data_IF_420949337604
#
_entry.id   IF_420949337604
#
_cell.length_a   1.000
_cell.length_b   1.000
_cell.length_c   1.000
_cell.angle_alpha   90.00
_cell.angle_beta   90.00
_cell.angle_gamma   90.00
#
_symmetry.space_group_name_H-M   'P 1'
#
loop_
_entity.id
_entity.type
_entity.pdbx_description
1 polymer ?
#
# COMPACT_ATOMS: atom_id res chain seq x y z
N UNK A 1 16.28 -7.05 11.72
CA UNK A 1 14.86 -8.20 11.34
C UNK A 1 14.44 -7.99 9.95
N UNK A 2 14.18 -8.70 9.36
CA UNK A 2 13.83 -8.45 7.80
C UNK A 2 12.27 -8.22 7.75
N UNK A 3 12.52 -6.56 7.24
CA UNK A 3 11.19 -6.21 5.86
C UNK A 3 10.37 -7.31 5.91
N UNK A 4 8.66 -7.85 5.90
CA UNK A 4 8.17 -8.38 5.72
C UNK A 4 7.64 -8.49 4.04
N UNK A 5 8.82 -7.98 3.24
CA UNK A 5 8.42 -8.27 1.97
C UNK A 5 7.70 -9.69 1.60
N UNK A 6 6.68 -9.79 1.32
CA UNK A 6 6.27 -11.83 1.60
C UNK A 6 6.07 -11.14 -0.57
N UNK A 7 6.32 -12.33 -0.83
CA UNK A 7 5.99 -12.34 -2.22
C UNK A 7 5.35 -13.76 -2.85
N UNK A 8 4.31 -14.30 -4.12
CA UNK A 8 3.66 -14.79 -3.87
C UNK A 8 4.35 -15.77 -4.41
N UNK A 9 4.07 -16.84 -4.37
CA UNK A 9 4.19 -18.05 -5.76
C UNK A 9 3.07 -18.95 -6.58
N UNK A 10 3.21 -18.24 -7.56
CA UNK A 10 2.02 -18.94 -8.78
C UNK A 10 2.23 -19.81 -9.34
N UNK A 11 1.31 -20.98 -9.25
CA UNK A 11 1.20 -21.85 -10.43
C UNK A 11 0.68 -21.30 -11.62
N UNK A 12 1.83 -21.01 -12.86
CA UNK A 12 0.98 -21.25 -14.05
C UNK A 12 0.98 -22.74 -15.08
N UNK A 13 0.16 -22.22 -15.94
CA UNK A 13 0.10 -23.48 -17.41
C UNK A 13 0.91 -23.35 -18.50
N UNK A 14 1.35 -24.59 -18.95
CA UNK A 14 2.27 -24.52 -19.99
C UNK A 14 1.50 -24.03 -21.29
N UNK A 15 0.08 -24.14 -21.18
CA UNK A 15 -0.79 -24.11 -22.64
C UNK A 15 -1.57 -22.96 -22.52
N UNK A 16 -1.56 -22.33 -21.55
CA UNK A 16 -2.95 -21.86 -21.12
C UNK A 16 -3.70 -22.45 -20.42
N UNK A 17 -3.70 -23.81 -20.69
CA UNK A 17 -5.05 -24.40 -19.62
C UNK A 17 -3.92 -25.57 -18.65
N UNK A 18 -4.97 -25.90 -17.78
CA UNK A 18 -4.27 -27.12 -16.88
C UNK A 18 -4.34 -28.60 -17.11
N UNK A 19 -3.91 -29.23 -17.56
CA UNK A 19 -3.89 -30.87 -17.52
C UNK A 19 -4.22 -31.39 -16.20
N UNK A 20 -4.74 -32.38 -16.31
CA UNK A 20 -5.24 -33.20 -14.91
C UNK A 20 -4.40 -33.70 -13.84
N UNK A 21 -2.66 -33.93 -14.49
CA UNK A 21 -1.59 -34.31 -13.85
C UNK A 21 -1.26 -32.78 -12.79
N UNK A 22 -1.46 -31.87 -13.67
CA UNK A 22 -1.30 -30.69 -13.05
C UNK A 22 -2.38 -29.72 -11.43
N UNK A 23 -3.52 -29.89 -11.88
CA UNK A 23 -4.28 -30.10 -10.90
C UNK A 23 -4.30 -31.01 -9.89
N UNK A 24 -4.10 -32.34 -10.08
CA UNK A 24 -3.64 -33.27 -8.18
C UNK A 24 -2.65 -32.51 -8.01
N UNK A 25 -1.39 -32.03 -8.76
CA UNK A 25 -0.62 -31.68 -7.89
C UNK A 25 -0.81 -30.09 -7.35
N UNK A 26 -1.23 -29.63 -7.73
CA UNK A 26 -2.24 -27.92 -7.19
C UNK A 26 -3.12 -28.18 -5.83
N UNK A 27 -3.63 -29.79 -5.40
CA UNK A 27 -4.20 -30.19 -4.21
C UNK A 27 -3.30 -30.35 -3.50
N UNK A 28 -2.41 -30.86 -3.73
CA UNK A 28 -1.16 -31.11 -2.35
C UNK A 28 -0.64 -30.04 -1.98
N UNK A 29 -0.66 -28.14 -2.31
CA UNK A 29 -0.28 -27.16 -1.95
C UNK A 29 -1.58 -26.55 -1.49
N UNK A 30 -2.52 -26.48 -2.11
CA UNK A 30 -4.08 -25.71 -1.53
C UNK A 30 -4.83 -26.97 -0.44
N UNK A 31 -4.83 -26.46 0.26
CA UNK A 31 -5.60 -27.38 1.41
C UNK A 31 -7.46 -27.62 1.26
N UNK A 32 -7.91 -26.26 0.19
CA UNK A 32 -9.75 -25.37 0.45
C UNK A 32 -9.35 -26.39 -1.20
N UNK A 33 -8.65 -27.07 -2.08
CA UNK A 33 -8.58 -27.48 -3.24
C UNK A 33 -8.92 -29.09 -3.36
N UNK A 34 -8.06 -29.12 -2.20
CA UNK A 34 -7.95 -30.62 -2.23
C UNK A 34 -9.15 -31.66 -1.93
N UNK A 35 -9.78 -30.76 -1.03
CA UNK A 35 -11.39 -31.31 -0.23
C UNK A 35 -12.09 -31.29 -1.68
N UNK A 36 -12.42 -30.66 -2.74
CA UNK A 36 -13.22 -30.61 -3.62
C UNK A 36 -13.62 -31.69 -4.31
N UNK A 37 -14.60 -31.50 -5.03
CA UNK A 37 -14.86 -32.36 -6.07
C UNK A 37 -13.62 -32.20 -7.66
N UNK A 38 -13.17 -33.21 -8.13
CA UNK A 38 -11.76 -32.82 -8.93
C UNK A 38 -13.06 -32.05 -10.54
N UNK A 39 -14.03 -32.51 -10.88
CA UNK A 39 -14.36 -31.75 -11.78
C UNK A 39 -14.68 -30.11 -11.66
N UNK A 40 -14.67 -29.60 -10.27
CA UNK A 40 -15.19 -28.26 -10.00
C UNK A 40 -13.83 -27.77 -10.22
N UNK A 41 -12.98 -28.38 -9.73
CA UNK A 41 -11.46 -27.58 -9.43
C UNK A 41 -11.09 -27.91 -11.00
N UNK A 42 -11.29 -28.47 -11.93
CA UNK A 42 -10.80 -28.75 -13.45
C UNK A 42 -11.41 -27.31 -13.85
N UNK A 43 -12.75 -26.93 -13.52
CA UNK A 43 -13.37 -26.31 -14.63
C UNK A 43 -12.51 -24.34 -13.92
N UNK A 44 -12.71 -24.08 -12.42
CA UNK A 44 -12.27 -22.91 -12.32
C UNK A 44 -10.26 -22.66 -12.71
N UNK A 45 -9.97 -23.81 -12.81
CA UNK A 45 -8.46 -23.75 -13.38
C UNK A 45 -8.77 -23.33 -14.95
N UNK A 46 -9.68 -23.75 -15.44
CA UNK A 46 -9.74 -23.16 -16.69
C UNK A 46 -10.11 -21.99 -16.81
N UNK A 47 -10.75 -21.30 -16.10
CA UNK A 47 -11.07 -19.93 -15.66
C UNK A 47 -9.81 -19.01 -15.42
N UNK A 48 -9.34 -19.46 -14.46
CA UNK A 48 -8.09 -18.53 -13.93
C UNK A 48 -6.64 -19.07 -14.26
N UNK A 49 -5.85 -18.25 -15.68
CA UNK A 49 -4.66 -18.79 -15.76
C UNK A 49 -3.63 -18.65 -14.38
N UNK A 50 -3.51 -18.22 -13.31
CA UNK A 50 -3.02 -17.89 -12.05
C UNK A 50 -3.16 -18.19 -10.97
N UNK A 51 -2.67 -19.11 -9.99
CA UNK A 51 -3.17 -20.04 -9.22
C UNK A 51 -2.17 -19.60 -7.94
N UNK A 52 -2.30 -18.72 -6.55
CA UNK A 52 -1.87 -18.45 -5.60
C UNK A 52 -1.36 -20.09 -4.71
N UNK A 53 -0.18 -20.24 -4.43
CA UNK A 53 0.01 -21.78 -3.89
C UNK A 53 0.87 -21.27 -2.25
N UNK A 54 1.35 -20.33 -2.58
CA UNK A 54 1.40 -19.81 -0.93
C UNK A 54 2.17 -17.82 -1.25
N UNK A 55 1.53 -17.17 -0.20
CA UNK A 55 2.25 -15.93 0.35
C UNK A 55 3.21 -15.56 1.53
N UNK A 56 4.78 -15.70 1.24
CA UNK A 56 5.60 -15.91 2.42
C UNK A 56 6.69 -14.92 1.89
N UNK A 57 7.91 -15.66 2.85
CA UNK A 57 9.09 -14.60 2.50
C UNK A 57 9.50 -14.83 1.60
N UNK A 58 10.96 -13.87 0.43
CA UNK A 58 11.56 -14.41 -0.47
C UNK A 58 12.34 -15.45 0.08
N UNK A 59 12.75 -15.87 0.56
CA UNK A 59 14.12 -17.15 1.30
C UNK A 59 12.89 -18.36 1.43
N UNK A 60 11.75 -18.32 1.85
CA UNK A 60 10.80 -19.39 1.48
C UNK A 60 10.16 -19.67 0.10
N UNK A 61 9.87 -18.57 -0.75
CA UNK A 61 9.07 -19.11 -1.86
C UNK A 61 10.18 -19.41 -2.72
N UNK A 62 11.14 -19.49 -2.78
CA UNK A 62 12.25 -20.66 -3.55
C UNK A 62 12.09 -21.76 -3.10
N UNK A 63 11.79 -22.43 -2.05
CA UNK A 63 11.73 -23.72 -1.12
C UNK A 63 10.51 -24.22 -2.30
N UNK A 64 8.76 -22.97 -1.77
CA UNK A 64 8.36 -23.80 -2.37
C UNK A 64 7.74 -23.60 -3.54
N UNK A 65 8.47 -23.06 -4.53
CA UNK A 65 8.53 -22.97 -5.77
C UNK A 65 9.58 -24.60 -6.03
N UNK A 66 10.73 -24.47 -5.70
CA UNK A 66 11.39 -26.07 -5.87
C UNK A 66 10.50 -27.08 -5.89
N UNK A 67 9.75 -27.16 -4.80
CA UNK A 67 8.31 -28.18 -4.35
C UNK A 67 7.38 -28.48 -5.49
N UNK A 68 6.82 -27.09 -5.75
CA UNK A 68 6.06 -27.13 -7.14
C UNK A 68 6.35 -27.46 -8.09
N UNK A 69 7.23 -27.28 -8.80
CA UNK A 69 8.21 -27.66 -9.45
C UNK A 69 8.67 -29.26 -9.72
N UNK A 70 8.91 -29.80 -8.84
CA UNK A 70 9.11 -31.36 -8.35
C UNK A 70 7.78 -31.84 -8.70
N UNK A 71 6.75 -31.42 -8.61
CA UNK A 71 5.53 -31.65 -8.14
C UNK A 71 5.04 -31.99 -9.88
N UNK A 72 5.15 -31.11 -10.46
CA UNK A 72 4.95 -31.09 -12.23
C UNK A 72 4.42 -29.46 -12.07
N UNK A 73 4.73 -28.69 -11.55
CA UNK A 73 3.81 -27.59 -12.19
C UNK A 73 5.07 -26.66 -12.37
N UNK A 74 4.45 -25.56 -12.81
CA UNK A 74 5.10 -24.32 -13.62
C UNK A 74 4.73 -23.06 -12.55
N UNK A 75 5.84 -23.57 -11.30
CA UNK A 75 6.06 -22.60 -10.32
C UNK A 75 6.53 -21.15 -10.71
N UNK A 76 6.55 -19.86 -10.47
CA UNK A 76 7.17 -18.74 -10.66
C UNK A 76 7.02 -17.96 -9.09
N UNK A 77 8.18 -17.12 -9.04
CA UNK A 77 7.63 -16.36 -7.65
C UNK A 77 7.25 -15.01 -8.47
N UNK A 78 6.30 -14.24 -8.01
CA UNK A 78 6.10 -12.92 -8.37
C UNK A 78 6.23 -12.25 -7.41
N UNK A 79 6.23 -11.05 -7.45
CA UNK A 79 6.48 -9.97 -6.07
C UNK A 79 5.10 -9.67 -6.23
N UNK A 80 4.24 -9.32 -4.81
CA UNK A 80 2.92 -9.25 -4.54
C UNK A 80 2.43 -8.15 -5.29
N UNK A 81 1.32 -7.57 -6.35
CA UNK A 81 1.48 -6.84 -7.07
C UNK A 81 1.12 -5.02 -5.98
N UNK A 82 1.74 -3.96 -6.06
CA UNK A 82 1.33 -3.09 -5.17
C UNK A 82 0.35 -2.54 -4.61
N UNK A 83 -0.59 -3.41 -5.20
CA UNK A 83 -1.92 -2.63 -4.84
C UNK A 83 -2.75 -3.83 -3.81
N UNK A 84 -2.99 -3.97 -2.86
CA UNK A 84 -3.61 -4.64 -1.81
C UNK A 84 -2.55 -5.47 -0.62
N UNK A 85 -1.38 -4.98 -0.46
CA UNK A 85 -0.53 -4.96 0.84
C UNK A 85 -0.45 -4.12 1.77
N UNK A 86 -1.49 -2.93 1.95
CA UNK A 86 -1.38 -2.06 2.54
C UNK A 86 -2.93 -2.52 3.63
N UNK A 87 -2.72 -2.02 5.33
CA UNK A 87 -4.03 -2.18 6.31
C UNK A 87 -5.17 -2.09 5.19
N UNK A 88 -5.32 -0.83 4.34
CA UNK A 88 -6.72 -0.24 3.69
C UNK A 88 -6.31 -0.10 2.45
N UNK A 89 -6.87 -1.25 1.52
CA UNK A 89 -7.48 -1.37 0.20
C UNK A 89 -7.62 -0.13 -0.40
N UNK A 90 -6.82 0.37 -1.89
CA UNK A 90 -7.20 1.45 -2.22
C UNK A 90 -8.92 1.60 -2.50
N UNK A 91 -9.70 0.59 -2.91
CA UNK A 91 -11.31 0.43 -2.80
C UNK A 91 -11.92 1.30 -1.29
N UNK A 92 -11.30 0.59 -0.24
CA UNK A 92 -11.55 1.21 0.88
C UNK A 92 -11.50 2.17 1.23
N UNK A 93 -10.10 2.97 0.87
CA UNK A 93 -9.44 4.11 1.09
C UNK A 93 -10.39 5.10 0.23
N UNK A 94 -10.76 4.84 -0.95
CA UNK A 94 -11.55 5.77 -2.24
C UNK A 94 -13.03 5.45 -1.39
N UNK A 95 -13.42 4.57 -0.72
CA UNK A 95 -14.72 4.83 -0.11
C UNK A 95 -14.30 5.38 1.09
N UNK A 96 -14.02 5.49 2.12
CA UNK A 96 -13.59 6.87 2.84
C UNK A 96 -13.65 7.61 2.50
N UNK A 97 -12.93 8.13 1.68
CA UNK A 97 -12.37 9.83 0.80
C UNK A 97 -13.68 10.13 0.37
N UNK A 98 -14.65 9.32 0.00
CA UNK A 98 -16.09 9.33 -1.16
C UNK A 98 -15.72 9.88 -2.49
N UNK A 99 -15.02 8.85 -2.58
CA UNK A 99 -14.48 9.43 -4.47
C UNK A 99 -14.86 7.99 -5.09
N UNK A 100 -14.71 7.79 -5.88
CA UNK A 100 -15.11 6.68 -7.03
C UNK A 100 -14.28 6.16 -7.13
N UNK A 101 -12.96 5.99 -7.30
CA UNK A 101 -11.49 5.34 -6.69
C UNK A 101 -10.45 6.17 -6.27
N UNK A 102 -9.59 5.59 -5.87
CA UNK A 102 -8.13 6.39 -5.89
C UNK A 102 -7.30 6.26 -6.71
N UNK A 103 -7.73 7.08 -8.04
CA UNK A 103 -6.84 7.26 -9.07
C UNK A 103 -7.12 8.50 -9.60
N UNK A 104 -5.81 8.87 -10.44
CA UNK A 104 -5.74 10.29 -11.34
C UNK A 104 -6.65 10.08 -11.78
N UNK A 105 -7.52 11.36 -12.12
CA UNK A 105 -8.75 12.13 -12.99
C UNK A 105 -9.75 11.06 -12.33
N UNK A 106 -9.96 10.81 -10.98
CA UNK A 106 -11.14 10.03 -10.56
C UNK A 106 -12.08 11.56 -10.08
N UNK A 107 -12.98 11.49 -9.32
CA UNK A 107 -13.76 12.07 -9.05
C UNK A 107 -14.81 12.14 -7.37
N UNK A 108 -15.79 12.65 -7.16
CA UNK A 108 -16.05 12.25 -5.82
C UNK A 108 -17.30 11.58 -6.14
N UNK A 109 -17.78 10.58 -5.59
CA UNK A 109 -19.60 10.08 -5.63
C UNK A 109 -20.44 11.36 -5.34
N UNK A 110 -21.40 10.78 -6.80
CA UNK A 110 -22.92 11.55 -6.53
C UNK A 110 -22.36 13.01 -7.27
N UNK A 111 -20.72 13.17 -7.58
CA UNK A 111 -20.86 14.77 -8.12
C UNK A 111 -20.36 14.53 -9.42
N UNK A 112 -20.73 13.15 -9.93
CA UNK A 112 -19.75 13.35 -11.95
C UNK A 112 -20.85 14.12 -12.44
N UNK A 113 -20.73 15.19 -13.68
CA UNK A 113 -20.55 16.07 -14.01
C UNK A 113 -21.09 17.27 -14.15
N UNK A 114 -21.47 17.22 -12.59
CA UNK A 114 -22.27 18.75 -11.95
C UNK A 114 -21.20 19.83 -11.94
N UNK A 115 -22.03 21.04 -12.06
CA UNK A 115 -20.82 22.24 -11.50
C UNK A 115 -20.14 22.43 -10.28
N UNK A 116 -19.25 22.03 -9.95
CA UNK A 116 -18.50 22.06 -8.47
C UNK A 116 -18.02 20.46 -8.43
N UNK A 117 -17.83 19.71 -9.47
CA UNK A 117 -16.83 18.65 -9.83
C UNK A 117 -15.95 18.77 -9.28
N UNK A 118 -15.28 17.86 -8.60
CA UNK A 118 -13.70 17.90 -8.31
C UNK A 118 -13.10 16.73 -8.80
N UNK A 119 -12.08 16.78 -9.41
CA UNK A 119 -11.14 15.81 -10.16
C UNK A 119 -10.25 15.77 -9.18
N UNK A 120 -9.46 14.21 -8.84
CA UNK A 120 -7.97 13.98 -8.32
C UNK A 120 -7.10 14.15 -9.47
N UNK A 121 -5.95 14.93 -8.89
CA UNK A 121 -5.15 15.35 -9.86
C UNK A 121 -3.88 14.28 -9.84
N UNK A 122 -3.60 14.19 -7.98
CA UNK A 122 -2.46 13.67 -7.58
C UNK A 122 -3.02 13.07 -6.16
N UNK A 123 -2.36 12.07 -5.70
CA UNK A 123 -2.18 11.36 -4.50
C UNK A 123 -1.14 10.56 -4.21
N UNK A 124 -0.56 10.43 -2.56
CA UNK A 124 0.28 9.97 -2.29
C UNK A 124 -0.49 8.63 -1.06
N UNK A 125 0.50 8.02 -0.12
CA UNK A 125 -0.35 7.13 0.46
C UNK A 125 1.35 6.70 1.33
N UNK A 126 1.23 6.48 2.32
CA UNK A 126 2.36 6.33 3.39
C UNK A 126 1.28 4.78 4.60
N UNK A 127 1.57 3.59 3.66
CA UNK A 127 1.04 2.64 5.00
C UNK A 127 2.22 2.90 5.93
N UNK A 128 1.90 2.54 7.52
CA UNK A 128 2.60 2.66 8.58
C UNK A 128 2.67 1.36 8.84
N UNK A 129 3.57 0.19 8.99
CA UNK A 129 3.22 -1.03 9.61
C UNK A 129 4.08 -1.28 10.83
N UNK A 130 3.43 -1.23 11.66
CA UNK A 130 4.31 -1.55 13.50
C UNK A 130 4.53 -3.17 13.37
N UNK A 131 5.62 -3.45 14.12
CA UNK A 131 5.24 -4.79 14.48
C UNK A 131 4.87 -5.22 15.73
N UNK A 132 3.87 -4.67 16.11
CA UNK A 132 3.59 -5.54 17.34
C UNK A 132 1.99 -4.62 17.39
N UNK A 133 1.58 -3.14 16.32
CA UNK A 133 0.23 -2.73 16.69
C UNK A 133 -0.11 -2.95 15.33
N UNK A 134 -1.98 -2.60 15.08
CA UNK A 134 -2.22 -2.69 14.04
C UNK A 134 -1.85 -1.94 12.86
N UNK A 135 -1.67 -1.66 11.44
CA UNK A 135 -1.33 -0.96 10.43
C UNK A 135 -2.28 0.12 10.40
N UNK A 136 -1.77 1.12 9.70
CA UNK A 136 -2.52 2.30 9.34
C UNK A 136 -2.17 2.70 7.84
N UNK A 137 -2.94 4.30 7.57
CA UNK A 137 -2.90 4.60 6.23
C UNK A 137 -2.67 6.37 6.11
N UNK A 138 -1.41 6.63 6.03
CA UNK A 138 -1.75 8.57 6.29
C UNK A 138 -1.35 8.68 4.94
N UNK A 139 -2.13 9.72 4.04
CA UNK A 139 -2.21 10.52 2.60
C UNK A 139 -2.61 11.72 2.49
N UNK A 140 -2.21 12.20 1.05
CA UNK A 140 -3.55 13.11 0.75
C UNK A 140 -3.49 12.90 -0.90
N UNK A 141 -4.65 13.61 -1.38
CA UNK A 141 -5.12 13.78 -2.29
C UNK A 141 -5.27 14.95 -2.85
N UNK A 142 -4.81 15.63 -3.68
CA UNK A 142 -4.95 16.90 -4.71
C UNK A 142 -5.77 16.86 -5.30
N UNK A 143 -7.23 17.73 -5.41
CA UNK A 143 -8.71 17.56 -6.25
C UNK A 143 -8.70 19.20 -6.54
N UNK A 144 -8.96 19.34 -8.14
CA UNK A 144 -9.36 20.87 -8.83
C UNK A 144 -10.84 20.52 -8.22
N UNK A 145 -11.18 21.55 -8.03
CA UNK A 145 -12.36 22.05 -8.21
C UNK A 145 -12.68 22.85 -9.39
N UNK A 146 -13.44 21.94 -10.58
CA UNK A 146 -14.09 22.84 -11.60
C UNK A 146 -15.06 24.24 -11.40
N UNK A 147 -14.58 25.25 -11.08
CA UNK A 147 -15.61 26.05 -11.05
C UNK A 147 -16.44 26.70 -12.68
N UNK A 148 -17.82 27.03 -12.56
CA UNK A 148 -18.17 27.62 -13.79
C UNK A 148 -17.91 28.62 -14.29
N UNK A 149 -17.01 29.15 -14.94
CA UNK A 149 -16.64 30.69 -15.50
C UNK A 149 -15.43 30.98 -15.32
N UNK A 150 -14.71 32.35 -15.61
CA UNK A 150 -13.21 32.38 -15.38
C UNK A 150 -12.54 32.29 -14.46
N UNK A 151 -12.00 32.08 -13.41
CA UNK A 151 -11.79 31.96 -12.42
C UNK A 151 -11.08 30.67 -12.37
N UNK A 152 -9.64 30.80 -11.98
CA UNK A 152 -8.47 30.07 -11.91
C UNK A 152 -9.18 28.86 -10.86
N UNK A 153 -8.81 27.69 -11.64
CA UNK A 153 -9.23 26.18 -11.00
C UNK A 153 -8.43 26.37 -9.16
N UNK A 154 -9.36 26.15 -8.61
CA UNK A 154 -8.33 26.17 -6.97
C UNK A 154 -8.06 24.49 -6.71
N UNK A 155 -6.85 24.13 -6.90
CA UNK A 155 -6.36 23.36 -6.07
C UNK A 155 -6.57 22.78 -4.61
N UNK A 156 -7.05 22.11 -4.34
CA UNK A 156 -6.97 21.62 -2.75
C UNK A 156 -6.85 20.43 -2.28
N UNK A 157 -5.81 20.63 -1.28
CA UNK A 157 -5.33 19.51 -0.66
C UNK A 157 -6.60 19.11 0.46
N UNK A 158 -6.53 17.47 0.57
CA UNK A 158 -7.08 16.78 1.40
C UNK A 158 -6.26 15.68 2.31
N UNK A 159 -5.98 15.96 3.55
CA UNK A 159 -4.80 15.45 4.04
C UNK A 159 -5.86 14.17 4.95
N UNK A 160 -5.35 12.49 5.07
CA UNK A 160 -6.14 11.69 5.66
C UNK A 160 -5.68 10.89 6.60
N UNK A 161 -5.97 10.38 7.78
CA UNK A 161 -5.40 9.04 8.53
C UNK A 161 -6.35 8.23 8.38
N UNK A 162 -6.07 6.77 7.87
CA UNK A 162 -7.24 5.84 7.44
C UNK A 162 -6.88 4.57 7.95
N UNK A 163 -7.37 3.91 8.67
CA UNK A 163 -7.63 2.23 8.92
C UNK A 163 -8.66 1.32 8.24
N UNK A 164 -8.73 0.11 8.75
CA UNK A 164 -10.06 -0.87 7.73
C UNK A 164 -11.24 0.08 8.82
N UNK A 165 -11.31 0.32 9.30
CA UNK A 165 -12.61 0.82 10.19
C UNK A 165 -13.28 2.49 9.96
N UNK A 166 -12.48 2.79 9.50
CA UNK A 166 -12.82 4.39 8.94
C UNK A 166 -11.45 5.26 8.45
N UNK A 167 -11.60 6.42 8.57
CA UNK A 167 -10.91 7.50 7.94
C UNK A 167 -10.86 8.80 9.01
N UNK A 168 -9.97 9.74 8.98
CA UNK A 168 -10.05 11.06 9.38
C UNK A 168 -9.53 12.01 8.70
N UNK A 169 -10.25 12.54 8.00
CA UNK A 169 -9.99 13.81 6.78
C UNK A 169 -9.95 15.11 6.94
N UNK A 170 -8.95 15.87 6.70
CA UNK A 170 -8.97 17.82 6.77
C UNK A 170 -8.22 17.86 5.66
N UNK A 171 -9.31 19.58 5.42
CA UNK A 171 -8.45 20.20 4.19
C UNK A 171 -7.39 20.99 4.72
N UNK A 172 -6.21 21.12 3.56
CA UNK A 172 -4.65 21.60 4.43
C UNK A 172 -4.45 22.63 3.14
N UNK A 173 -4.12 23.61 3.83
CA UNK A 173 -3.06 24.98 3.20
C UNK A 173 -2.13 24.68 2.22
N UNK A 174 -1.38 23.90 2.52
CA UNK A 174 0.02 22.68 2.17
C UNK A 174 -0.09 21.57 2.31
N UNK A 175 1.20 21.21 1.34
CA UNK A 175 1.35 19.47 1.38
C UNK A 175 3.13 19.84 1.74
N UNK A 176 3.03 19.62 2.94
CA UNK A 176 4.43 19.38 3.34
C UNK A 176 5.67 18.30 3.09
N UNK A 177 4.22 17.23 3.07
CA UNK A 177 5.19 15.83 2.25
C UNK A 177 5.98 16.44 0.82
N UNK A 178 4.62 16.88 -0.22
CA UNK A 178 4.72 16.35 -1.23
C UNK A 178 6.18 17.77 -1.45
N UNK A 179 6.22 18.64 -0.80
CA UNK A 179 7.56 19.73 -0.59
C UNK A 179 8.87 19.15 -0.39
N UNK A 180 8.83 18.16 0.80
CA UNK A 180 9.88 17.49 1.41
C UNK A 180 10.29 16.58 0.12
N UNK A 181 9.25 16.03 -0.67
CA UNK A 181 9.53 14.71 -1.83
C UNK A 181 10.63 15.74 -2.63
N UNK A 182 9.88 16.85 -3.11
CA UNK A 182 10.77 17.60 -4.08
C UNK A 182 12.30 17.75 -3.97
N UNK A 183 12.88 17.74 -2.24
CA UNK A 183 14.42 17.60 -2.36
C UNK A 183 15.12 16.37 -2.01
N UNK A 184 14.37 15.27 -1.87
CA UNK A 184 14.77 13.82 -1.59
C UNK A 184 15.77 13.11 -2.61
N UNK A 185 17.01 13.13 -2.31
CA UNK A 185 17.78 12.02 -3.12
C UNK A 185 17.69 10.71 -3.30
N UNK A 186 16.67 9.95 -3.50
CA UNK A 186 16.30 8.54 -3.05
C UNK A 186 17.38 7.67 -3.46
N UNK A 187 18.68 8.61 -4.03
CA UNK A 187 20.26 7.09 -4.43
C UNK A 187 21.03 7.64 -3.68
N UNK A 188 20.63 8.44 -2.24
CA UNK A 188 22.03 8.71 -1.07
C UNK A 188 22.00 7.73 -0.69
N UNK A 189 23.77 7.46 -0.51
CA UNK A 189 24.44 5.87 -0.18
C UNK A 189 24.73 6.04 1.12
N UNK A 190 23.65 5.88 2.43
CA UNK A 190 24.38 6.07 3.50
C UNK A 190 24.77 4.54 4.25
N UNK A 191 26.28 4.43 4.53
CA UNK A 191 27.35 3.38 5.31
C UNK A 191 26.63 2.82 6.45
N UNK A 192 25.42 1.69 6.10
CA UNK A 192 25.59 1.23 7.21
C UNK A 192 26.57 0.77 8.60
N UNK A 193 26.22 1.30 10.00
CA UNK A 193 27.28 0.94 10.88
C UNK A 193 26.30 -0.19 12.04
N UNK A 194 25.45 -0.18 11.84
CA UNK A 194 24.46 -1.01 13.41
C UNK A 194 23.16 -1.24 12.61
N UNK A 195 22.31 -2.17 13.08
CA UNK A 195 20.93 -2.51 12.71
C UNK A 195 19.98 -1.43 14.04
N UNK A 196 19.92 -0.25 13.66
CA UNK A 196 18.69 0.12 14.62
C UNK A 196 17.28 -1.04 14.60
N UNK A 197 16.23 -1.20 15.33
CA UNK A 197 15.25 -1.94 15.51
C UNK A 197 14.53 -1.35 16.01
N UNK A 198 13.51 -0.19 15.30
CA UNK A 198 12.65 0.96 15.47
C UNK A 198 11.14 -0.19 15.67
N UNK A 199 11.22 -1.27 14.75
CA UNK A 199 9.83 -1.74 14.78
C UNK A 199 8.93 -1.10 13.58
N UNK A 200 9.15 -0.24 13.36
CA UNK A 200 8.08 0.21 11.92
C UNK A 200 8.56 0.48 10.85
N UNK A 201 7.86 -0.38 9.76
CA UNK A 201 8.10 -0.08 8.26
C UNK A 201 7.07 0.69 7.53
N UNK A 202 7.55 0.99 6.35
CA UNK A 202 6.63 2.58 5.37
C UNK A 202 6.84 1.84 4.55
N UNK A 203 6.33 2.07 3.56
CA UNK A 203 5.18 1.71 2.21
C UNK A 203 4.62 3.07 1.48
N UNK A 204 5.06 3.81 0.82
CA UNK A 204 4.93 5.05 0.11
C UNK A 204 4.49 4.74 -1.34
N UNK A 205 3.40 5.53 -1.83
CA UNK A 205 2.77 5.17 -2.65
C UNK A 205 2.34 6.46 -3.65
N UNK A 206 2.25 6.73 -4.62
CA UNK A 206 1.85 7.86 -5.19
C UNK A 206 1.60 7.65 -6.65
N UNK A 207 0.57 8.94 -7.34
CA UNK A 207 0.22 8.80 -7.92
C UNK A 207 -0.33 9.99 -9.25
N UNK A 208 0.40 10.73 -10.13
CA UNK A 208 -0.05 11.84 -10.49
C UNK A 208 -0.14 11.80 -12.62
N UNK A 209 -0.90 12.74 -13.12
CA UNK A 209 -1.02 12.76 -14.44
C UNK A 209 1.21 12.28 -15.04
N UNK A 210 1.73 12.32 -14.47
CA UNK A 210 2.95 12.48 -14.89
C UNK A 210 4.12 11.10 -14.52
N UNK A 211 3.38 10.50 -13.49
CA UNK A 211 4.63 9.53 -12.87
C UNK A 211 3.92 8.88 -11.92
N UNK A 212 3.34 7.57 -11.35
CA UNK A 212 3.16 6.48 -9.92
C UNK A 212 4.94 5.87 -10.06
N UNK A 213 4.60 5.81 -9.22
CA UNK A 213 5.44 4.67 -8.30
C UNK A 213 5.33 4.07 -6.57
N UNK A 214 6.38 3.32 -6.25
CA UNK A 214 6.38 3.01 -4.46
C UNK A 214 7.51 2.87 -4.20
N UNK A 215 7.77 3.62 -3.08
CA UNK A 215 9.20 2.67 -2.50
C UNK A 215 8.96 2.03 -0.75
N UNK A 216 9.47 1.48 -0.31
CA UNK A 216 9.85 1.36 1.07
C UNK A 216 10.71 1.31 2.20
N UNK A 217 10.91 1.56 3.27
CA UNK A 217 11.55 2.06 3.92
C UNK A 217 11.17 1.33 5.49
N UNK A 218 12.45 1.25 6.40
CA UNK A 218 12.09 0.94 7.75
C UNK A 218 13.22 1.36 8.10
N UNK A 219 13.09 1.79 9.55
CA UNK A 219 14.64 1.97 10.72
C UNK A 219 15.30 3.22 10.15
N UNK A 220 14.87 3.89 9.78
CA UNK A 220 15.28 5.41 8.89
C UNK A 220 16.22 5.71 9.92
N UNK A 221 17.74 6.12 8.79
CA UNK A 221 19.33 6.92 9.38
C UNK A 221 19.43 7.67 8.60
N UNK A 222 19.61 7.20 7.62
CA UNK A 222 19.87 8.42 6.38
C UNK A 222 18.93 9.34 7.03
N UNK A 223 19.72 10.88 6.86
CA UNK A 223 19.62 12.48 7.42
C UNK A 223 17.61 12.38 7.01
N UNK A 224 18.19 11.92 5.29
CA UNK A 224 16.21 12.42 4.55
C UNK A 224 15.48 11.21 5.15
N UNK A 225 15.83 9.91 5.56
CA UNK A 225 14.47 9.19 6.00
C UNK A 225 13.55 9.54 6.89
N UNK A 226 14.87 9.93 7.66
CA UNK A 226 14.20 10.50 9.59
C UNK A 226 13.83 11.39 8.99
N UNK A 227 13.84 12.75 8.14
CA UNK A 227 13.33 14.08 8.17
C UNK A 227 11.84 13.22 7.76
N UNK A 228 11.60 12.75 6.41
CA UNK A 228 10.69 12.02 5.41
C UNK A 228 9.81 11.50 6.94
N UNK A 229 10.48 10.57 7.56
CA UNK A 229 9.15 10.09 8.98
C UNK A 229 8.76 11.37 10.09
N UNK A 230 9.97 12.45 10.41
CA UNK A 230 9.20 13.45 11.14
C UNK A 230 8.22 14.07 10.32
N UNK A 231 8.49 14.38 9.20
CA UNK A 231 7.06 15.13 8.20
C UNK A 231 6.34 14.75 8.52
N UNK A 232 6.33 13.11 7.89
CA UNK A 232 5.18 12.05 8.10
C UNK A 232 4.42 12.40 8.94
N UNK A 233 4.98 12.13 9.80
CA UNK A 233 4.38 11.99 11.48
C UNK A 233 3.64 13.45 11.91
N UNK A 234 4.23 14.57 11.58
CA UNK A 234 4.34 16.02 11.92
C UNK A 234 2.29 16.50 10.99
N UNK A 235 2.37 15.51 9.44
CA UNK A 235 1.52 15.87 8.98
C UNK A 235 0.01 14.90 9.42
N UNK A 236 0.76 13.70 9.79
CA UNK A 236 -0.58 13.20 10.36
C UNK A 236 -1.24 13.75 11.67
N UNK A 237 -0.02 14.19 12.57
CA UNK A 237 -0.63 14.83 13.89
C UNK A 237 -1.98 15.93 13.25
N UNK A 238 -1.47 17.15 12.44
CA UNK A 238 -2.11 17.60 12.22
C UNK A 238 -3.22 17.66 11.36
N UNK A 239 -3.55 16.35 10.60
CA UNK A 239 -4.80 16.00 10.42
C UNK A 239 -5.61 15.15 11.73
N UNK A 240 -5.24 14.90 12.98
CA UNK A 240 -6.16 14.32 13.70
C UNK A 240 -6.49 15.65 14.50
N UNK A 241 -5.37 16.81 14.91
CA UNK A 241 -5.98 17.94 15.30
C UNK A 241 -7.22 18.79 14.20
N UNK A 242 -7.10 18.52 13.23
CA UNK A 242 -7.89 19.27 12.19
C UNK A 242 -9.30 18.84 12.11
N UNK A 243 -8.84 17.92 12.40
CA UNK A 243 -10.43 16.47 12.45
C UNK A 243 -10.66 16.94 13.29
N UNK A 244 -10.16 16.85 14.66
CA UNK A 244 -10.83 17.16 15.83
C UNK A 244 -11.67 15.90 16.78
N UNK A 245 -10.35 14.75 16.08
CA UNK A 245 -11.27 13.24 16.28
C UNK A 245 -9.96 12.84 17.09
N UNK A 246 -10.34 11.76 18.11
CA UNK A 246 -9.35 10.68 18.91
C UNK A 246 -9.04 9.60 18.27
N UNK A 247 -9.86 9.35 17.26
CA UNK A 247 -10.01 7.49 16.63
C UNK A 247 -8.33 6.92 16.24
N UNK A 248 -7.49 8.29 16.27
CA UNK A 248 -5.75 7.69 15.72
C UNK A 248 -5.17 8.26 16.82
N UNK A 249 -5.85 8.27 18.20
CA UNK A 249 -4.92 8.63 19.26
C UNK A 249 -3.53 7.75 19.50
N UNK A 250 -3.67 6.44 19.29
CA UNK A 250 -3.32 5.25 20.07
C UNK A 250 -2.41 5.13 18.95
N UNK A 251 -2.55 5.21 17.44
CA UNK A 251 -1.64 5.39 16.30
C UNK A 251 -0.76 6.29 16.41
N UNK A 252 -0.96 7.65 16.59
CA UNK A 252 0.12 8.38 16.72
C UNK A 252 0.91 8.14 18.22
N UNK A 253 0.46 7.58 18.97
CA UNK A 253 0.86 7.25 20.41
C UNK A 253 2.25 6.31 19.94
N UNK A 254 2.00 5.46 19.77
CA UNK A 254 2.46 4.28 18.99
C UNK A 254 3.70 4.74 17.96
N UNK A 255 3.60 5.59 17.23
CA UNK A 255 4.34 6.06 16.25
C UNK A 255 5.38 6.97 16.99
N UNK A 256 4.98 7.83 18.07
CA UNK A 256 5.72 8.54 18.77
C UNK A 256 6.46 8.01 19.63
N UNK A 257 6.20 7.31 20.00
CA UNK A 257 7.10 6.12 21.53
C UNK A 257 8.07 5.47 20.71
N UNK A 258 8.17 4.58 19.21
CA UNK A 258 8.76 4.19 18.16
C UNK A 258 10.19 5.38 17.96
N UNK A 259 9.76 6.29 17.99
CA UNK A 259 10.95 7.68 17.67
C UNK A 259 11.55 8.12 19.08
N UNK A 260 10.89 8.07 20.05
CA UNK A 260 11.91 8.14 21.08
C UNK A 260 12.51 7.20 21.68
N UNK A 261 12.53 5.99 21.43
CA UNK A 261 13.73 5.33 21.58
C UNK A 261 14.84 5.47 20.53
N UNK A 262 15.11 6.39 20.01
CA UNK A 262 15.96 7.10 19.43
C UNK A 262 16.47 8.37 20.27
N UNK A 263 17.24 7.88 21.09
CA UNK A 263 17.72 8.83 22.47
C UNK A 263 18.55 9.90 21.78
N UNK A 264 18.10 11.22 22.27
CA UNK A 264 19.27 12.24 22.20
C UNK A 264 20.89 12.28 21.63
N UNK A 265 21.08 12.58 20.79
CA UNK A 265 22.30 13.64 20.67
C UNK A 265 22.09 14.98 20.10
#
# INVERSE_FOLDING_TARGET
MSSLTRVRVVARWREGRASHEEVLALRRFLPDVRDRPLVEVLREVQAVPDWVLAVCHPLEARRVCELAQRAGLIAIVEDIPVDGLGPVFNEQLARHLNLTALSVGSGRQGAVGEPGASCVLAWWTVSVLPSFHPAWVVGAVHEEERRSGLSLDRVTTRGFIADENGADIAVLETDEVSDTFGTLNLFQVTPEYMAALDGLGYRFQWSNWATEGTFRFSNPRGDWLVELERVLFRFARQIASTAKSDRFADQLRCWGGYREAITEE
#
